data_IF_691074394086
#
_entry.id   IF_691074394086
#
_cell.length_a   1.000
_cell.length_b   1.000
_cell.length_c   1.000
_cell.angle_alpha   90.00
_cell.angle_beta   90.00
_cell.angle_gamma   90.00
#
_symmetry.space_group_name_H-M   'P 1'
#
loop_
_entity.id
_entity.type
_entity.pdbx_description
1 polymer ?
#
# COMPACT_ATOMS: atom_id res chain seq x y z
N UNK A 1 -8.91 -7.28 -4.99
CA UNK A 1 -9.75 -7.47 -3.13
C UNK A 1 -10.80 -8.48 -3.60
N UNK A 2 -11.76 -9.35 -4.58
CA UNK A 2 -12.80 -10.29 -4.46
C UNK A 2 -12.34 -11.28 -4.18
N UNK A 3 -11.01 -11.62 -4.64
CA UNK A 3 -10.18 -12.68 -4.43
C UNK A 3 -9.59 -12.79 -2.87
N UNK A 4 -9.32 -11.76 -2.13
CA UNK A 4 -8.77 -11.88 -1.14
C UNK A 4 -10.23 -12.31 0.07
N UNK A 5 -11.17 -11.42 0.13
CA UNK A 5 -12.18 -11.85 0.47
C UNK A 5 -12.64 -13.16 0.61
N UNK A 6 -12.86 -13.88 -0.71
CA UNK A 6 -13.09 -15.01 -1.17
C UNK A 6 -12.28 -15.98 -0.73
N UNK A 7 -11.08 -15.87 -0.26
CA UNK A 7 -9.82 -16.48 -0.17
C UNK A 7 -9.85 -16.79 1.53
N UNK A 8 -10.08 -16.04 2.21
CA UNK A 8 -9.57 -15.64 3.60
C UNK A 8 -10.89 -15.67 4.26
N UNK A 9 -12.28 -15.48 3.69
CA UNK A 9 -13.69 -15.15 4.50
C UNK A 9 -13.65 -13.69 5.47
N UNK A 10 -12.71 -12.95 5.10
CA UNK A 10 -12.34 -11.63 5.88
C UNK A 10 -12.79 -10.38 4.92
N UNK A 11 -13.49 -9.60 5.66
CA UNK A 11 -14.30 -8.49 5.19
C UNK A 11 -12.83 -7.41 4.79
N UNK A 12 -13.09 -7.11 3.41
CA UNK A 12 -11.74 -6.83 2.55
C UNK A 12 -12.11 -5.47 2.42
N UNK A 13 -11.37 -4.51 2.94
CA UNK A 13 -11.64 -2.72 2.14
C UNK A 13 -10.20 -3.11 0.89
N UNK A 14 -10.57 -1.77 0.13
CA UNK A 14 -9.34 -0.95 -0.86
C UNK A 14 -9.57 0.16 -0.28
N UNK A 15 -7.97 1.06 -0.69
CA UNK A 15 -7.70 2.41 -0.72
C UNK A 15 -6.72 2.12 -1.52
N UNK A 16 -6.55 3.67 -2.10
CA UNK A 16 -5.31 4.61 -2.67
C UNK A 16 -4.85 4.92 -1.95
N UNK A 17 -3.23 5.05 -1.71
CA UNK A 17 -2.14 5.84 -1.71
C UNK A 17 -1.69 7.22 -2.42
N UNK A 18 -1.43 8.15 -1.50
CA UNK A 18 -1.46 8.33 -0.50
C UNK A 18 -2.74 9.01 0.29
N UNK A 19 -3.75 9.09 -0.32
CA UNK A 19 -5.18 9.70 -0.09
C UNK A 19 -5.96 8.89 1.12
N UNK A 20 -5.54 7.72 1.24
CA UNK A 20 -6.27 6.85 2.50
C UNK A 20 -5.55 7.62 3.76
N UNK A 21 -4.27 8.11 3.53
CA UNK A 21 -3.81 8.29 4.92
C UNK A 21 -4.58 9.61 5.70
N UNK A 22 -5.37 10.16 5.30
CA UNK A 22 -6.14 11.54 5.31
C UNK A 22 -7.71 10.90 5.54
N UNK A 23 -8.03 9.63 5.64
CA UNK A 23 -9.28 9.67 5.39
C UNK A 23 -9.56 8.29 6.95
N UNK A 24 -9.21 6.96 6.44
CA UNK A 24 -9.15 6.15 7.11
C UNK A 24 -7.55 5.23 7.94
N UNK A 25 -6.76 6.09 7.76
CA UNK A 25 -5.24 5.98 8.25
C UNK A 25 -5.29 6.41 9.73
N UNK A 26 -6.08 6.68 10.49
CA UNK A 26 -6.24 7.25 12.13
C UNK A 26 -6.54 5.78 12.50
N UNK A 27 -7.28 5.08 11.86
CA UNK A 27 -8.18 3.86 12.44
C UNK A 27 -7.35 2.67 11.85
N UNK A 28 -6.83 2.65 11.30
CA UNK A 28 -5.61 1.35 10.99
C UNK A 28 -4.41 1.70 11.71
N UNK A 29 -4.16 2.79 12.28
CA UNK A 29 -2.75 2.87 13.38
C UNK A 29 -3.56 3.04 14.64
N UNK A 30 -4.43 3.40 15.08
CA UNK A 30 -5.04 3.62 16.24
C UNK A 30 -6.24 3.15 16.95
N UNK A 31 -6.74 2.00 15.91
CA UNK A 31 -7.67 1.46 16.54
C UNK A 31 -7.39 0.15 16.85
N UNK A 32 -8.15 -0.73 17.38
CA UNK A 32 -8.38 -2.23 17.65
C UNK A 32 -7.23 -2.96 16.76
N UNK A 33 -6.36 -3.53 17.49
CA UNK A 33 -5.19 -4.70 16.48
C UNK A 33 -5.79 -6.01 16.34
N UNK A 34 -7.26 -5.75 15.11
CA UNK A 34 -7.61 -6.96 14.82
C UNK A 34 -7.51 -6.37 13.26
N UNK A 35 -7.19 -5.12 12.48
CA UNK A 35 -6.36 -5.49 10.91
C UNK A 35 -5.95 -6.38 10.31
N UNK A 36 -5.60 -6.49 9.73
CA UNK A 36 -4.76 -7.29 8.70
C UNK A 36 -4.35 -6.54 7.27
N UNK A 37 -3.04 -5.64 7.02
CA UNK A 37 -2.43 -5.16 6.08
C UNK A 37 -2.26 -5.43 5.05
N UNK A 38 -1.81 -4.92 3.82
CA UNK A 38 -1.55 -5.89 2.47
C UNK A 38 -1.60 -4.47 1.82
N UNK A 39 0.12 -4.01 1.78
CA UNK A 39 0.10 -2.95 0.97
C UNK A 39 0.71 -3.16 -0.21
N UNK A 40 0.11 -2.55 -1.68
CA UNK A 40 1.04 -3.00 -2.98
C UNK A 40 1.59 -1.90 -3.12
N UNK A 41 2.75 -1.80 -3.57
CA UNK A 41 3.86 -0.69 -4.39
C UNK A 41 4.05 -1.05 -5.60
N UNK A 42 4.07 -0.44 -6.58
CA UNK A 42 4.93 -0.05 -7.66
C UNK A 42 6.00 0.71 -8.05
N UNK A 43 6.72 0.94 -8.91
CA UNK A 43 7.69 1.12 -9.08
C UNK A 43 7.87 2.22 -10.68
N UNK A 44 7.27 3.10 -11.10
CA UNK A 44 6.80 3.78 -11.68
C UNK A 44 8.05 4.48 -12.68
N UNK A 45 8.20 4.64 -13.84
CA UNK A 45 9.03 5.02 -14.52
C UNK A 45 9.01 6.44 -14.72
N UNK A 46 7.89 7.09 -14.86
CA UNK A 46 7.77 8.39 -15.20
C UNK A 46 7.93 8.80 -13.95
N UNK A 47 9.03 10.12 -13.59
CA UNK A 47 9.27 10.28 -12.17
C UNK A 47 8.86 12.26 -12.18
N UNK A 48 7.77 13.43 -11.86
CA UNK A 48 8.01 14.51 -12.44
C UNK A 48 8.93 15.40 -10.98
N UNK A 49 9.62 15.96 -11.46
CA UNK A 49 10.22 16.98 -10.04
C UNK A 49 9.16 17.61 -9.65
N UNK A 50 9.28 18.04 -8.18
CA UNK A 50 8.08 18.97 -7.36
C UNK A 50 8.87 20.29 -7.73
N UNK A 51 8.10 21.01 -8.33
CA UNK A 51 8.60 22.83 -8.11
C UNK A 51 9.54 23.57 -6.80
N UNK A 52 10.15 23.82 -7.25
CA UNK A 52 11.31 24.24 -6.03
C UNK A 52 11.84 23.71 -5.12
N UNK A 53 11.46 22.57 -5.08
CA UNK A 53 11.99 21.20 -4.18
C UNK A 53 13.35 20.85 -4.59
N UNK A 54 14.16 20.08 -3.61
CA UNK A 54 15.30 19.18 -4.63
C UNK A 54 14.46 17.31 -4.45
N UNK A 55 13.34 17.09 -4.59
CA UNK A 55 12.49 15.71 -5.20
C UNK A 55 11.91 15.82 -6.00
N UNK A 56 11.19 14.62 -6.06
CA UNK A 56 10.32 14.28 -6.93
C UNK A 56 8.89 13.86 -6.32
N UNK A 57 8.16 13.89 -7.52
CA UNK A 57 6.69 13.00 -6.79
C UNK A 57 6.76 11.97 -6.47
N UNK A 58 7.23 10.86 -7.49
CA UNK A 58 7.83 9.43 -7.03
C UNK A 58 8.32 9.32 -5.55
N UNK A 59 9.18 10.36 -5.44
CA UNK A 59 10.56 9.91 -3.88
C UNK A 59 9.30 10.61 -3.04
N UNK A 60 8.15 11.77 -3.44
CA UNK A 60 7.60 12.47 -2.17
C UNK A 60 6.26 11.20 -2.05
N UNK A 61 6.12 10.03 -2.91
CA UNK A 61 4.80 9.17 -2.73
C UNK A 61 5.46 8.28 -2.59
N UNK A 62 6.81 7.56 -2.51
CA UNK A 62 7.51 6.48 -2.06
C UNK A 62 7.81 6.93 -0.21
N UNK A 63 8.18 8.04 -0.46
CA UNK A 63 8.33 8.35 1.49
C UNK A 63 6.99 8.03 2.20
N UNK A 64 6.29 8.71 1.39
CA UNK A 64 4.55 8.97 2.43
C UNK A 64 4.28 6.87 2.52
N UNK A 65 4.26 6.52 1.21
CA UNK A 65 4.44 4.84 1.26
C UNK A 65 5.21 4.12 3.04
N UNK A 66 6.53 4.13 2.41
CA UNK A 66 7.35 4.26 3.56
C UNK A 66 7.18 4.61 4.59
N UNK A 67 6.40 5.71 4.96
CA UNK A 67 6.30 6.57 6.42
C UNK A 67 4.83 5.38 6.71
N UNK A 68 4.17 5.51 6.55
CA UNK A 68 3.18 4.30 6.21
C UNK A 68 3.03 3.20 7.05
N UNK A 69 4.09 2.04 5.93
CA UNK A 69 4.86 0.89 6.54
C UNK A 69 5.09 0.90 7.72
N UNK A 70 6.01 1.39 8.10
CA UNK A 70 6.96 1.98 8.95
C UNK A 70 5.90 2.14 10.74
N UNK A 71 4.94 3.52 10.01
CA UNK A 71 4.02 3.66 11.24
C UNK A 71 3.22 2.62 11.59
N UNK A 72 2.82 1.41 11.15
CA UNK A 72 2.13 0.17 11.13
C UNK A 72 2.89 -0.77 11.56
N UNK A 73 4.08 -1.01 11.38
CA UNK A 73 5.25 -2.07 12.00
C UNK A 73 5.28 -2.02 13.53
N UNK A 74 5.82 -0.19 13.56
CA UNK A 74 5.58 0.43 15.03
C UNK A 74 5.16 0.14 15.90
N UNK A 75 3.64 0.16 15.44
CA UNK A 75 2.34 0.14 16.20
C UNK A 75 2.07 -1.43 16.26
N UNK A 76 3.03 -2.95 16.08
CA UNK A 76 2.54 -3.95 16.11
C UNK A 76 1.54 -4.61 15.02
N UNK A 77 1.36 -3.77 13.67
CA UNK A 77 0.03 -4.13 13.18
C UNK A 77 0.59 -5.13 12.19
N UNK A 78 -0.27 -6.26 11.98
CA UNK A 78 0.21 -7.25 10.65
C UNK A 78 -0.19 -6.73 9.16
N UNK A 79 1.00 -5.96 9.09
CA UNK A 79 1.58 -5.40 7.36
C UNK A 79 2.66 -6.20 6.67
N UNK A 80 1.97 -6.59 5.56
CA UNK A 80 3.22 -7.02 4.24
C UNK A 80 3.00 -5.97 3.13
N UNK A 81 3.89 -6.01 2.43
CA UNK A 81 4.03 -5.05 1.46
C UNK A 81 4.36 -6.09 0.11
N UNK A 82 4.15 -5.96 -0.80
CA UNK A 82 4.67 -6.51 -2.25
C UNK A 82 5.05 -5.56 -3.31
N UNK A 83 6.01 -5.70 -4.03
CA UNK A 83 6.24 -4.85 -4.96
C UNK A 83 6.18 -5.28 -6.28
N UNK A 84 5.24 -4.64 -6.83
CA UNK A 84 4.40 -5.31 -8.45
C UNK A 84 5.51 -4.74 -9.63
N UNK A 85 6.22 -4.19 -9.04
CA UNK A 85 7.59 -4.03 -9.97
C UNK A 85 7.05 -2.68 -11.39
N UNK A 86 8.02 -2.71 -12.02
CA UNK A 86 7.43 -1.60 -13.39
C UNK A 86 6.31 -2.00 -14.41
N UNK A 87 6.26 -2.74 -14.24
CA UNK A 87 4.81 -3.29 -15.05
C UNK A 87 3.85 -3.59 -14.09
N UNK A 88 2.76 -3.03 -13.65
CA UNK A 88 1.93 -3.16 -12.60
C UNK A 88 0.92 -4.38 -13.32
N UNK A 89 0.57 -4.51 -14.57
CA UNK A 89 -0.73 -5.13 -14.64
C UNK A 89 0.49 -6.87 -15.01
N UNK A 90 1.66 -6.84 -14.55
CA UNK A 90 2.21 -7.91 -14.81
C UNK A 90 2.22 -8.59 -13.44
N UNK A 91 2.75 -7.29 -12.58
CA UNK A 91 3.06 -7.98 -11.40
C UNK A 91 1.61 -8.38 -10.72
N UNK A 92 0.36 -7.60 -10.92
CA UNK A 92 -0.57 -8.16 -10.28
C UNK A 92 -1.51 -9.33 -11.00
N UNK A 93 -1.18 -9.67 -12.05
CA UNK A 93 -1.56 -10.76 -12.47
C UNK A 93 -0.78 -12.09 -12.05
N UNK A 94 0.57 -11.85 -11.58
CA UNK A 94 1.50 -12.96 -11.27
C UNK A 94 0.94 -13.08 -9.56
N UNK A 95 0.48 -12.08 -8.69
CA UNK A 95 -0.03 -11.87 -7.45
C UNK A 95 -1.11 -12.57 -7.08
N UNK A 96 -2.48 -12.44 -8.61
CA UNK A 96 -3.76 -13.23 -8.48
C UNK A 96 -2.98 -14.91 -8.74
N UNK A 97 -2.51 -15.20 -9.72
CA UNK A 97 -1.93 -16.33 -10.10
C UNK A 97 -0.99 -17.18 -8.63
N UNK A 98 -0.60 -16.12 -8.03
CA UNK A 98 -0.56 -17.12 -6.87
C UNK A 98 -1.44 -17.48 -5.34
N UNK A 99 -2.34 -16.38 -5.69
CA UNK A 99 -3.28 -16.67 -4.23
C UNK A 99 -4.67 -17.45 -4.71
N UNK A 100 -4.64 -17.41 -6.43
CA UNK A 100 -5.83 -18.04 -6.71
C UNK A 100 -5.91 -19.51 -6.28
#
# INVERSE_FOLDING_TARGET
RKIILAKTGTATCLGFGPRFLHSTGQLHKGGPNKGVFLQLIDEPEDDLPVPETPYSFGRLIRAQADGDFLALKQRGRRVLRINLGPEVAQGLALLERLIS
#
